data_IF_544847275526
#
_entry.id   IF_544847275526
#
_cell.length_a   1.000
_cell.length_b   1.000
_cell.length_c   1.000
_cell.angle_alpha   90.00
_cell.angle_beta   90.00
_cell.angle_gamma   90.00
#
_symmetry.space_group_name_H-M   'P 1'
#
loop_
_entity.id
_entity.type
_entity.pdbx_description
1 polymer ?
#
# COMPACT_ATOMS: atom_id res chain seq x y z
N UNK A 1 -16.99 -3.35 -12.43
CA UNK A 1 -16.23 -2.25 -12.94
C UNK A 1 -16.64 -0.79 -11.80
N UNK A 2 -14.77 -0.67 -11.35
CA UNK A 2 -14.88 0.16 -10.59
C UNK A 2 -15.12 2.01 -10.61
N UNK A 3 -15.62 2.54 -9.50
CA UNK A 3 -15.94 3.79 -9.57
C UNK A 3 -15.09 4.39 -9.35
N UNK A 4 -14.23 5.28 -10.50
CA UNK A 4 -13.02 6.01 -10.13
C UNK A 4 -12.84 7.02 -10.05
N UNK A 5 -14.65 7.68 -10.10
CA UNK A 5 -14.66 9.00 -9.48
C UNK A 5 -15.29 9.17 -8.01
N UNK A 6 -14.68 7.99 -7.45
CA UNK A 6 -14.71 8.06 -6.11
C UNK A 6 -13.88 8.54 -5.53
N UNK A 7 -14.12 9.72 -4.40
CA UNK A 7 -12.68 10.28 -4.22
C UNK A 7 -11.45 9.26 -2.96
N UNK A 8 -12.40 8.38 -2.52
CA UNK A 8 -11.06 7.46 -1.89
C UNK A 8 -10.88 6.50 -2.81
N UNK A 9 -11.47 6.07 -4.23
CA UNK A 9 -10.83 5.10 -4.73
C UNK A 9 -9.75 5.60 -5.93
N UNK A 10 -10.20 7.35 -6.00
CA UNK A 10 -8.91 7.80 -6.90
C UNK A 10 -8.05 8.52 -5.89
N UNK A 11 -7.80 8.47 -4.91
CA UNK A 11 -6.71 8.72 -3.32
C UNK A 11 -5.86 7.26 -3.93
N UNK A 12 -6.63 5.79 -3.64
CA UNK A 12 -6.24 4.64 -3.92
C UNK A 12 -5.30 4.87 -4.97
N UNK A 13 -5.83 5.39 -6.13
CA UNK A 13 -5.24 4.74 -7.24
C UNK A 13 -4.04 5.24 -7.95
N UNK A 14 -4.12 6.73 -7.19
CA UNK A 14 -2.83 7.89 -6.78
C UNK A 14 -1.95 7.08 -6.05
N UNK A 15 -1.92 6.44 -4.87
CA UNK A 15 -1.18 6.10 -3.90
C UNK A 15 -0.44 4.60 -4.83
N UNK A 16 -1.04 4.17 -5.48
CA UNK A 16 -0.92 3.25 -5.63
C UNK A 16 0.06 3.45 -7.41
N UNK A 17 -0.07 4.16 -8.01
CA UNK A 17 0.63 4.98 -9.10
C UNK A 17 2.11 5.42 -8.47
N UNK A 18 1.85 5.97 -7.37
CA UNK A 18 2.91 6.32 -6.34
C UNK A 18 4.02 5.66 -5.96
N UNK A 19 3.51 4.38 -5.55
CA UNK A 19 4.08 2.95 -5.31
C UNK A 19 5.10 2.52 -6.30
N UNK A 20 4.81 2.39 -7.19
CA UNK A 20 5.02 1.85 -8.73
C UNK A 20 6.02 2.85 -9.03
N UNK A 21 5.93 4.26 -9.51
CA UNK A 21 6.69 5.35 -9.63
C UNK A 21 8.23 5.14 -8.83
N UNK A 22 8.09 5.02 -7.28
CA UNK A 22 9.32 4.58 -6.15
C UNK A 22 9.69 3.87 -6.71
N UNK A 23 8.79 2.48 -7.26
CA UNK A 23 9.53 0.78 -7.48
C UNK A 23 10.45 1.33 -8.65
N UNK A 24 9.85 1.66 -9.60
CA UNK A 24 10.19 2.22 -10.71
C UNK A 24 11.57 3.11 -10.88
N UNK A 25 11.90 3.81 -10.04
CA UNK A 25 13.16 4.97 -10.16
C UNK A 25 14.17 3.92 -9.39
N UNK A 26 14.02 2.68 -8.38
CA UNK A 26 15.09 1.95 -7.69
C UNK A 26 15.03 0.79 -8.74
N UNK A 27 14.95 1.01 -9.74
CA UNK A 27 15.38 -0.45 -11.22
C UNK A 27 16.90 -0.08 -11.60
N UNK A 28 17.49 -0.77 -11.53
CA UNK A 28 18.91 -1.02 -12.37
C UNK A 28 19.01 -1.68 -13.10
N UNK A 29 19.09 -0.72 -14.56
CA UNK A 29 19.16 -1.05 -16.17
C UNK A 29 19.19 -2.52 -16.78
N UNK A 30 19.91 -3.40 -15.56
CA UNK A 30 20.53 -4.36 -16.18
C UNK A 30 19.66 -6.16 -16.42
N UNK A 31 18.27 -5.88 -16.01
CA UNK A 31 17.66 -6.89 -15.77
C UNK A 31 16.29 -7.21 -16.08
N UNK A 32 15.62 -6.34 -16.83
CA UNK A 32 14.44 -6.29 -17.34
C UNK A 32 13.72 -7.07 -18.32
N UNK A 33 14.32 -7.51 -19.22
CA UNK A 33 14.09 -7.83 -20.45
C UNK A 33 13.11 -9.20 -20.66
N UNK A 34 14.41 -10.16 -19.78
CA UNK A 34 13.71 -11.06 -18.76
C UNK A 34 12.24 -10.96 -18.12
N UNK A 35 12.23 -10.19 -17.08
CA UNK A 35 11.06 -9.87 -16.37
C UNK A 35 9.73 -9.68 -17.06
N UNK A 36 10.34 -8.56 -18.17
CA UNK A 36 9.13 -7.85 -19.30
C UNK A 36 8.58 -9.32 -19.92
N UNK A 37 9.73 -9.65 -21.11
CA UNK A 37 8.92 -10.79 -21.17
C UNK A 37 8.17 -11.86 -20.70
N UNK A 38 8.47 -12.26 -19.47
CA UNK A 38 7.73 -13.25 -18.21
C UNK A 38 6.53 -12.50 -18.02
N UNK A 39 6.31 -11.32 -17.80
CA UNK A 39 5.24 -11.20 -17.06
C UNK A 39 4.25 -10.75 -18.01
N UNK A 40 4.58 -10.43 -19.22
CA UNK A 40 3.89 -10.40 -20.89
C UNK A 40 3.27 -11.95 -20.90
N UNK A 41 4.02 -12.59 -21.23
CA UNK A 41 3.51 -14.06 -21.10
C UNK A 41 2.37 -14.60 -20.14
N UNK A 42 2.82 -14.42 -18.55
CA UNK A 42 1.88 -14.34 -17.67
C UNK A 42 0.40 -13.73 -17.57
N UNK A 43 0.62 -12.48 -18.61
CA UNK A 43 -0.18 -11.70 -18.25
C UNK A 43 -1.44 -11.83 -19.46
N UNK A 44 -1.08 -12.41 -20.61
CA UNK A 44 -1.54 -13.18 -21.52
C UNK A 44 -2.37 -14.79 -21.29
N UNK A 45 -1.62 -15.44 -19.70
CA UNK A 45 -2.59 -16.57 -19.20
C UNK A 45 -3.60 -15.52 -17.90
N UNK A 46 -3.37 -14.43 -17.40
CA UNK A 46 -4.49 -13.48 -16.70
C UNK A 46 -5.44 -13.40 -17.90
N UNK A 47 -5.23 -12.62 -18.71
CA UNK A 47 -6.56 -12.60 -19.61
C UNK A 47 -7.44 -13.91 -20.02
N UNK A 48 -6.60 -15.01 -20.23
CA UNK A 48 -7.41 -16.32 -20.91
C UNK A 48 -6.63 -17.56 -20.00
N UNK A 49 -6.55 -17.83 -19.06
CA UNK A 49 -6.56 -19.07 -18.32
C UNK A 49 -6.28 -20.49 -19.06
N UNK A 50 -7.42 -20.83 -20.21
CA UNK A 50 -7.79 -21.71 -20.95
C UNK A 50 -6.54 -21.85 -22.53
N UNK A 51 -5.84 -20.65 -22.23
CA UNK A 51 -4.75 -21.16 -23.18
C UNK A 51 -3.64 -22.07 -23.49
N UNK A 52 -3.11 -22.53 -23.75
CA UNK A 52 -2.27 -23.11 -24.28
C UNK A 52 -0.99 -22.77 -24.75
N UNK A 53 0.52 -22.88 -24.79
CA UNK A 53 1.63 -22.05 -25.30
C UNK A 53 1.23 -22.10 -26.41
N UNK A 54 0.71 -22.72 -27.67
CA UNK A 54 0.72 -22.22 -29.13
C UNK A 54 0.13 -20.76 -29.16
N UNK A 55 -0.93 -21.26 -28.23
CA UNK A 55 -1.88 -19.44 -28.39
C UNK A 55 -1.47 -18.46 -27.72
N UNK A 56 -0.44 -19.09 -26.53
CA UNK A 56 -0.18 -17.62 -26.18
C UNK A 56 1.53 -17.25 -27.01
N UNK A 57 1.69 -17.78 -27.25
CA UNK A 57 2.75 -17.61 -28.51
C UNK A 57 2.41 -16.62 -29.45
N UNK A 58 1.46 -16.98 -30.32
CA UNK A 58 0.95 -16.30 -31.49
C UNK A 58 -0.14 -14.69 -30.89
N UNK A 59 -0.42 -14.71 -29.38
CA UNK A 59 -0.88 -13.52 -29.09
C UNK A 59 0.45 -12.84 -28.41
N UNK A 60 1.89 -13.13 -28.00
CA UNK A 60 2.83 -12.33 -27.63
C UNK A 60 3.40 -11.85 -29.24
N UNK A 61 3.25 -12.76 -30.09
CA UNK A 61 3.93 -12.48 -31.36
C UNK A 61 3.29 -11.09 -32.17
N UNK A 62 1.38 -10.98 -32.23
CA UNK A 62 0.64 -10.34 -32.46
C UNK A 62 0.99 -8.81 -31.43
N UNK A 63 0.46 -8.80 -30.38
CA UNK A 63 0.85 -7.61 -29.68
C UNK A 63 2.10 -6.88 -29.22
N UNK A 64 3.49 -8.00 -28.96
CA UNK A 64 4.53 -7.29 -28.79
C UNK A 64 5.62 -7.33 -29.66
N UNK A 65 5.13 -7.80 -30.96
CA UNK A 65 5.91 -7.54 -32.60
C UNK A 65 7.29 -8.86 -32.22
N UNK A 66 7.36 -9.24 -31.17
CA UNK A 66 7.67 -11.19 -30.93
C UNK A 66 8.07 -12.01 -31.86
N UNK A 67 9.01 -12.73 -32.04
CA UNK A 67 9.26 -14.04 -32.98
C UNK A 67 9.12 -15.71 -31.95
N UNK A 68 8.58 -15.24 -30.86
CA UNK A 68 8.31 -16.48 -30.00
C UNK A 68 7.54 -17.67 -30.51
N UNK A 69 7.90 -19.17 -30.43
CA UNK A 69 7.31 -20.26 -30.41
C UNK A 69 6.85 -20.70 -29.17
N UNK A 70 6.03 -22.17 -29.07
CA UNK A 70 5.38 -23.01 -28.90
C UNK A 70 6.23 -23.17 -27.64
N UNK A 71 8.06 -23.62 -27.84
CA UNK A 71 9.04 -23.77 -26.45
C UNK A 71 9.30 -22.94 -26.41
N UNK A 72 9.25 -21.26 -26.25
CA UNK A 72 10.03 -20.48 -25.57
C UNK A 72 8.99 -20.42 -24.62
N UNK A 73 7.62 -20.46 -25.23
CA UNK A 73 6.27 -19.92 -23.57
C UNK A 73 6.51 -21.36 -23.13
N UNK A 74 6.89 -22.26 -23.30
CA UNK A 74 7.10 -23.81 -22.04
C UNK A 74 8.32 -23.61 -21.37
N UNK A 75 9.18 -23.05 -21.80
CA UNK A 75 10.78 -22.57 -21.57
C UNK A 75 10.24 -22.03 -19.97
N UNK A 76 9.67 -20.81 -20.29
CA UNK A 76 8.89 -19.58 -18.92
C UNK A 76 8.20 -20.50 -18.30
N UNK A 77 6.89 -21.08 -18.35
CA UNK A 77 5.97 -21.75 -18.25
C UNK A 77 6.99 -23.00 -16.86
N UNK A 78 8.09 -23.33 -17.46
CA UNK A 78 9.00 -24.11 -16.35
C UNK A 78 9.69 -23.62 -15.67
N UNK A 79 10.56 -22.90 -16.08
CA UNK A 79 11.23 -21.92 -15.90
C UNK A 79 10.64 -21.54 -14.10
N UNK A 80 8.82 -21.06 -14.02
CA UNK A 80 8.50 -20.77 -13.12
C UNK A 80 7.58 -21.27 -12.92
N UNK A 81 7.55 -22.50 -12.54
CA UNK A 81 6.75 -24.00 -12.11
C UNK A 81 5.06 -23.95 -12.90
N UNK A 82 5.21 -23.41 -13.77
CA UNK A 82 3.59 -23.40 -14.21
C UNK A 82 3.44 -24.34 -15.36
N UNK A 83 3.99 -25.43 -16.09
CA UNK A 83 4.07 -26.17 -16.66
C UNK A 83 2.78 -26.71 -16.25
N UNK A 84 2.57 -27.42 -15.10
CA UNK A 84 1.38 -28.04 -15.24
C UNK A 84 0.18 -27.40 -14.71
N UNK A 85 -0.72 -27.85 -15.93
CA UNK A 85 -2.45 -27.26 -16.17
C UNK A 85 -3.34 -27.05 -15.15
N UNK A 86 -3.21 -27.90 -14.80
CA UNK A 86 -4.39 -27.89 -13.20
C UNK A 86 -3.73 -26.96 -11.87
N UNK A 87 -2.82 -27.14 -11.99
CA UNK A 87 -1.80 -26.07 -10.67
C UNK A 87 -2.27 -24.71 -11.27
N UNK A 88 -1.28 -24.58 -12.69
CA UNK A 88 -1.23 -23.20 -13.46
C UNK A 88 -2.53 -22.77 -13.25
N UNK A 89 -3.80 -23.59 -13.63
CA UNK A 89 -5.39 -22.83 -13.04
C UNK A 89 -5.90 -22.51 -11.75
N UNK A 90 -5.31 -23.46 -10.75
CA UNK A 90 -5.26 -22.91 -9.13
C UNK A 90 -5.06 -21.86 -8.75
N UNK A 91 -3.77 -21.80 -9.34
CA UNK A 91 -3.10 -20.65 -9.21
C UNK A 91 -3.30 -18.86 -9.36
N UNK A 92 -4.17 -19.24 -10.69
CA UNK A 92 -4.78 -18.39 -11.58
C UNK A 92 -6.07 -17.60 -11.12
N UNK A 93 -6.94 -18.72 -10.84
CA UNK A 93 -8.01 -18.17 -9.86
C UNK A 93 -7.86 -18.03 -8.64
N UNK A 94 -7.13 -18.57 -8.09
CA UNK A 94 -6.97 -17.64 -6.74
C UNK A 94 -6.97 -16.16 -6.96
N UNK A 95 -5.61 -16.02 -7.59
CA UNK A 95 -5.20 -14.25 -7.88
C UNK A 95 -6.33 -13.60 -8.55
N UNK A 96 -7.52 -14.05 -9.50
CA UNK A 96 -8.83 -13.90 -10.14
C UNK A 96 -9.73 -13.96 -8.93
N UNK A 97 -9.71 -14.74 -7.80
CA UNK A 97 -10.50 -14.53 -6.81
C UNK A 97 -9.84 -13.28 -5.98
N UNK A 98 -8.66 -13.23 -5.57
CA UNK A 98 -8.09 -12.31 -4.53
C UNK A 98 -8.31 -10.77 -5.17
N UNK A 99 -8.08 -10.28 -6.50
CA UNK A 99 -8.50 -9.26 -7.34
C UNK A 99 -10.10 -9.10 -7.29
N UNK A 100 -10.87 -10.22 -7.28
CA UNK A 100 -12.49 -9.28 -6.89
C UNK A 100 -12.94 -9.67 -5.72
N UNK A 101 -12.04 -10.29 -4.94
CA UNK A 101 -12.40 -9.62 -3.33
C UNK A 101 -11.87 -8.23 -3.09
N UNK A 102 -10.74 -7.85 -3.70
CA UNK A 102 -9.79 -6.63 -3.47
C UNK A 102 -10.85 -5.10 -4.27
N UNK A 103 -11.31 -5.38 -5.04
CA UNK A 103 -12.45 -4.50 -6.01
C UNK A 103 -13.58 -4.18 -4.91
N UNK A 104 -14.06 -5.48 -4.12
CA UNK A 104 -15.55 -5.82 -4.03
C UNK A 104 -15.28 -5.05 -2.67
N UNK A 105 -13.90 -4.99 -1.63
CA UNK A 105 -13.29 -4.35 -0.73
C UNK A 105 -13.56 -2.28 -0.92
N UNK A 106 -12.79 -1.96 -2.37
CA UNK A 106 -12.37 -0.87 -2.75
C UNK A 106 -14.05 -0.50 -3.11
N UNK A 107 -14.84 -0.81 -3.48
CA UNK A 107 -16.60 -0.46 -3.13
C UNK A 107 -17.23 0.05 -2.46
N UNK A 108 -17.16 -1.35 -1.19
CA UNK A 108 -17.82 -1.34 -0.37
C UNK A 108 -17.42 -0.52 0.72
N UNK A 109 -16.36 -0.17 0.52
CA UNK A 109 -15.49 0.61 2.15
C UNK A 109 -15.89 -0.51 3.44
N UNK A 110 -15.74 -1.47 3.30
CA UNK A 110 -16.55 -2.43 4.99
C UNK A 110 -15.17 -2.71 5.37
N UNK A 111 -14.98 -3.03 6.28
CA UNK A 111 -14.11 -3.92 7.11
C UNK A 111 -14.49 -5.69 6.61
N UNK A 112 -15.33 -5.67 7.15
CA UNK A 112 -15.74 -7.26 6.84
C UNK A 112 -15.04 -7.51 5.63
N UNK A 113 -15.44 -7.18 4.23
CA UNK A 113 -15.10 -7.14 3.36
C UNK A 113 -13.68 -7.26 2.44
N UNK A 114 -12.46 -6.20 3.21
CA UNK A 114 -11.34 -6.25 3.15
C UNK A 114 -10.50 -7.49 4.21
N UNK A 115 -11.39 -8.36 5.14
CA UNK A 115 -11.05 -9.35 5.78
C UNK A 115 -10.90 -10.35 5.38
N UNK A 116 -12.07 -10.25 4.14
CA UNK A 116 -12.52 -11.33 3.05
C UNK A 116 -11.27 -11.43 2.46
N UNK A 117 -11.18 -10.38 1.79
CA UNK A 117 -9.77 -9.98 0.72
C UNK A 117 -8.50 -10.37 1.78
N UNK A 118 -8.21 -10.05 2.34
CA UNK A 118 -7.13 -10.70 3.94
C UNK A 118 -7.03 -11.77 3.31
N UNK A 119 -8.14 -13.09 3.83
CA UNK A 119 -7.93 -13.95 3.86
C UNK A 119 -7.70 -15.00 2.51
N UNK A 120 -8.22 -14.33 1.60
CA UNK A 120 -7.75 -14.85 0.16
C UNK A 120 -6.70 -14.88 -0.03
N UNK A 121 -6.27 -13.49 0.00
CA UNK A 121 -4.70 -13.03 -0.18
C UNK A 121 -3.74 -13.64 0.47
N UNK A 122 -3.36 -14.24 2.01
CA UNK A 122 -2.62 -14.68 2.72
C UNK A 122 -2.78 -16.46 2.73
N UNK A 123 -3.76 -16.86 1.50
CA UNK A 123 -3.88 -18.26 1.50
C UNK A 123 -2.62 -18.65 0.26
N UNK A 124 -1.94 -19.69 0.77
CA UNK A 124 -0.69 -19.87 0.35
C UNK A 124 -0.92 -20.87 -1.04
N UNK A 125 -0.62 -20.71 -2.28
CA UNK A 125 -0.89 -21.61 -3.60
C UNK A 125 0.09 -22.17 -3.66
N UNK A 126 0.04 -24.00 -3.54
CA UNK A 126 1.56 -24.77 -3.70
C UNK A 126 1.94 -25.51 -5.07
N UNK A 127 2.87 -25.26 -5.56
CA UNK A 127 3.59 -26.29 -6.68
C UNK A 127 3.04 -27.42 -6.21
N UNK A 128 3.21 -28.47 -7.21
CA UNK A 128 3.02 -29.65 -7.50
C UNK A 128 4.24 -31.01 -6.66
N UNK A 129 5.14 -30.28 -6.15
CA UNK A 129 6.21 -30.68 -5.04
C UNK A 129 5.34 -29.93 -3.88
N UNK A 130 4.41 -29.36 -3.46
CA UNK A 130 4.20 -28.80 -2.07
C UNK A 130 4.82 -27.53 -1.67
N UNK A 131 5.80 -27.13 -2.83
CA UNK A 131 6.47 -25.91 -2.58
C UNK A 131 5.54 -24.94 -2.34
N UNK A 132 5.69 -23.41 -1.93
CA UNK A 132 4.89 -22.43 -2.12
C UNK A 132 4.86 -21.94 -3.59
N UNK A 133 4.63 -21.36 -4.30
CA UNK A 133 4.60 -20.52 -5.54
C UNK A 133 5.23 -19.53 -5.63
N UNK A 134 6.71 -19.20 -6.29
CA UNK A 134 7.21 -17.72 -5.51
C UNK A 134 6.68 -17.07 -6.07
N UNK A 135 6.04 -16.65 -7.02
CA UNK A 135 5.74 -15.98 -8.30
C UNK A 135 4.04 -15.66 -8.08
N UNK A 136 3.33 -16.10 -6.50
CA UNK A 136 1.75 -16.18 -6.64
C UNK A 136 1.33 -14.60 -6.46
N UNK A 137 2.57 -13.96 -5.59
CA UNK A 137 1.79 -12.37 -5.74
C UNK A 137 2.25 -11.50 -6.89
N UNK A 138 2.97 -12.06 -8.40
CA UNK A 138 3.22 -11.31 -9.24
C UNK A 138 2.32 -11.54 -10.16
N UNK A 139 1.80 -13.03 -10.23
CA UNK A 139 0.40 -13.12 -10.83
C UNK A 139 -0.48 -12.32 -10.28
N UNK A 140 -1.02 -12.32 -9.36
CA UNK A 140 -1.82 -11.61 -8.70
C UNK A 140 -1.47 -9.78 -9.16
N UNK A 141 -0.56 -9.38 -8.78
CA UNK A 141 -0.29 -8.07 -9.26
C UNK A 141 -0.82 -7.75 -10.66
N UNK A 142 -0.47 -8.75 -11.99
CA UNK A 142 -0.21 -8.84 -13.52
C UNK A 142 -2.27 -8.76 -12.87
N UNK A 143 -2.76 -9.64 -12.49
CA UNK A 143 -4.00 -9.90 -12.95
C UNK A 143 -5.09 -8.62 -12.30
N UNK A 144 -4.45 -7.82 -11.19
CA UNK A 144 -5.05 -6.61 -10.45
C UNK A 144 -5.23 -5.48 -11.97
N UNK A 145 -4.26 -5.55 -12.83
CA UNK A 145 -4.27 -4.80 -14.29
C UNK A 145 -5.36 -4.98 -15.15
N UNK A 146 -5.16 -6.34 -15.16
CA UNK A 146 -5.83 -7.57 -16.15
C UNK A 146 -7.44 -7.40 -16.13
N UNK A 147 -7.95 -7.10 -14.79
CA UNK A 147 -9.45 -7.32 -14.34
C UNK A 147 -9.95 -6.43 -14.46
N UNK A 148 -9.16 -5.08 -13.41
CA UNK A 148 -9.00 -3.51 -13.25
C UNK A 148 -8.50 -2.57 -14.09
N UNK A 149 -8.71 -2.70 -15.30
CA UNK A 149 -7.83 -1.60 -16.22
C UNK A 149 -7.75 -0.42 -15.73
N UNK A 150 -9.17 0.43 -15.76
CA UNK A 150 -9.46 1.71 -14.64
C UNK A 150 -8.43 2.41 -13.50
N UNK A 151 -7.73 1.08 -12.76
CA UNK A 151 -7.11 1.33 -12.10
C UNK A 151 -5.82 1.71 -12.66
N UNK A 152 -5.56 1.71 -13.77
CA UNK A 152 -4.16 2.25 -14.51
C UNK A 152 -4.14 3.84 -14.79
N UNK A 153 -3.31 4.32 -13.70
CA UNK A 153 -2.85 5.52 -13.63
C UNK A 153 -1.90 5.77 -15.03
N UNK A 154 -2.50 5.71 -16.46
CA UNK A 154 -1.12 6.09 -17.66
C UNK A 154 -0.53 4.70 -18.07
N UNK A 155 0.35 4.31 -16.97
CA UNK A 155 1.45 3.85 -17.60
C UNK A 155 1.60 2.70 -16.31
N UNK A 156 1.20 2.83 -15.43
CA UNK A 156 1.31 1.60 -14.04
C UNK A 156 1.21 0.48 -14.38
N UNK A 157 0.42 -0.38 -15.28
CA UNK A 157 -0.05 -1.76 -16.06
C UNK A 157 1.28 -2.16 -16.73
N UNK A 158 1.96 -0.91 -17.93
CA UNK A 158 3.19 -1.29 -18.25
C UNK A 158 3.83 -1.20 -17.13
N UNK A 159 4.33 -0.58 -16.71
CA UNK A 159 5.60 0.21 -15.37
C UNK A 159 5.73 -1.44 -15.01
N UNK A 160 4.56 -2.15 -13.72
CA UNK A 160 4.97 -3.10 -13.27
C UNK A 160 5.13 -4.93 -14.11
N UNK A 161 5.42 -4.13 -15.43
CA UNK A 161 5.61 -5.61 -16.14
C UNK A 161 7.46 -5.75 -16.24
N UNK A 162 8.20 -4.69 -15.45
CA UNK A 162 9.58 -4.86 -15.24
C UNK A 162 9.85 -5.48 -14.23
N UNK A 163 8.78 -5.70 -13.08
CA UNK A 163 9.05 -5.73 -11.48
C UNK A 163 9.31 -7.53 -11.70
N UNK A 164 10.36 -7.78 -10.37
CA UNK A 164 10.35 -8.89 -10.44
C UNK A 164 9.47 -9.26 -9.28
N UNK A 165 9.43 -10.71 -7.90
CA UNK A 165 8.64 -10.84 -7.34
C UNK A 165 9.07 -10.08 -6.40
N UNK A 166 10.29 -9.54 -5.67
CA UNK A 166 10.04 -8.93 -4.54
C UNK A 166 9.35 -7.43 -4.92
N UNK A 167 9.52 -7.09 -5.95
CA UNK A 167 8.53 -5.02 -6.22
C UNK A 167 7.15 -5.79 -6.43
N UNK A 168 6.99 -7.02 -6.74
CA UNK A 168 5.96 -7.58 -7.17
C UNK A 168 4.68 -8.00 -5.51
N UNK A 169 5.65 -8.59 -4.90
CA UNK A 169 4.94 -8.56 -3.35
C UNK A 169 4.97 -7.35 -2.42
N UNK A 170 5.69 -6.63 -2.63
CA UNK A 170 5.71 -4.60 -1.98
C UNK A 170 4.30 -4.50 -2.79
N UNK A 171 4.55 -4.26 -4.12
CA UNK A 171 3.33 -3.64 -4.40
C UNK A 171 1.98 -4.14 -3.94
N UNK A 172 1.73 -5.78 -4.00
CA UNK A 172 0.45 -6.28 -3.55
C UNK A 172 0.55 -5.54 -1.70
N UNK A 173 1.60 -5.52 -1.04
CA UNK A 173 1.36 -5.33 0.27
C UNK A 173 1.09 -3.71 0.48
N UNK A 174 1.56 -2.63 -0.54
CA UNK A 174 1.65 -1.41 -0.26
C UNK A 174 -0.13 -1.24 -0.99
N UNK A 175 -1.11 -1.97 -1.77
CA UNK A 175 -2.14 -1.96 -2.02
C UNK A 175 -3.58 -2.73 -1.15
N UNK A 176 -2.74 -3.22 -0.24
CA UNK A 176 -3.68 -4.42 1.26
C UNK A 176 -3.45 -3.02 2.07
N UNK A 177 -2.57 -2.25 2.17
CA UNK A 177 -2.56 -1.33 3.27
C UNK A 177 -3.51 0.16 3.03
N UNK A 178 -3.40 0.47 1.46
CA UNK A 178 -3.91 1.54 1.03
C UNK A 178 -5.53 1.21 1.30
N UNK A 179 -5.77 -0.10 0.70
CA UNK A 179 -7.27 -0.67 0.82
C UNK A 179 -7.74 -0.70 2.30
N UNK A 180 -7.07 -1.03 3.36
CA UNK A 180 -7.35 -0.81 4.52
C UNK A 180 -7.63 0.08 5.59
N UNK A 181 -6.84 1.03 5.01
CA UNK A 181 -7.08 2.79 5.47
C UNK A 181 -8.50 3.27 4.68
N UNK A 182 -8.77 2.47 3.93
CA UNK A 182 -9.87 2.85 3.17
C UNK A 182 -11.40 2.55 3.50
N UNK A 183 -10.94 0.96 4.31
CA UNK A 183 -12.13 0.05 5.00
C UNK A 183 -12.55 -0.10 6.27
N UNK A 184 -11.06 0.76 7.42
CA UNK A 184 -10.92 0.90 8.79
C UNK A 184 -11.34 2.34 8.78
N UNK A 185 -11.37 3.24 7.96
CA UNK A 185 -11.35 4.93 8.49
C UNK A 185 -12.43 5.38 9.19
N UNK A 186 -13.64 4.35 10.25
CA UNK A 186 -14.42 4.66 10.78
C UNK A 186 -14.07 3.61 12.35
N UNK A 187 -13.29 3.04 12.13
CA UNK A 187 -12.22 2.01 13.49
C UNK A 187 -11.40 3.34 14.17
N UNK A 188 -10.41 3.67 12.80
CA UNK A 188 -9.54 4.12 13.40
C UNK A 188 -9.44 5.96 13.92
N UNK A 189 -11.12 6.40 13.47
CA UNK A 189 -11.63 7.42 13.85
C UNK A 189 -12.17 7.68 14.84
N UNK A 190 -12.07 6.22 15.61
CA UNK A 190 -12.50 6.50 17.34
C UNK A 190 -11.50 6.73 18.20
N UNK A 191 -10.08 6.83 18.04
CA UNK A 191 -8.51 6.46 18.46
C UNK A 191 -8.36 7.42 17.88
N UNK A 192 -7.97 8.23 16.74
CA UNK A 192 -7.25 9.74 16.83
C UNK A 192 -8.31 10.94 16.31
N UNK A 193 -8.33 11.12 17.53
CA UNK A 193 -8.64 12.77 17.87
C UNK A 193 -7.61 13.21 17.26
N UNK A 194 -8.11 13.80 16.18
CA UNK A 194 -6.49 15.12 15.80
C UNK A 194 -5.71 15.76 16.49
N UNK A 195 -4.97 15.29 16.73
CA UNK A 195 -4.18 16.31 17.83
C UNK A 195 -3.50 17.24 16.84
N UNK A 196 -3.93 18.92 16.84
CA UNK A 196 -3.53 19.74 15.56
C UNK A 196 -1.84 19.46 16.33
N UNK A 197 -0.92 20.30 15.04
CA UNK A 197 0.31 20.68 15.85
C UNK A 197 0.48 21.95 17.56
N UNK A 198 -0.60 22.23 17.20
CA UNK A 198 -0.92 23.18 18.59
C UNK A 198 -1.11 22.92 20.03
N UNK A 199 -1.79 21.66 19.53
CA UNK A 199 -2.39 20.54 20.94
C UNK A 199 -0.55 19.58 21.16
N UNK A 200 0.18 19.53 20.48
CA UNK A 200 1.38 18.65 20.34
C UNK A 200 2.21 19.62 21.23
N UNK A 201 2.51 21.12 20.86
CA UNK A 201 3.40 22.14 21.56
C UNK A 201 2.72 22.73 22.98
N UNK A 202 1.50 22.33 23.05
CA UNK A 202 1.02 22.15 24.51
C UNK A 202 1.45 20.98 25.34
N UNK A 203 1.50 20.01 24.54
CA UNK A 203 1.72 18.74 25.41
C UNK A 203 3.29 18.94 25.45
N UNK A 204 3.92 19.27 25.04
CA UNK A 204 5.56 19.37 25.38
C UNK A 204 5.51 20.55 26.36
N UNK A 205 4.91 21.63 26.04
CA UNK A 205 5.05 22.82 27.25
C UNK A 205 4.81 22.02 28.57
N UNK A 206 3.74 21.59 28.84
CA UNK A 206 3.01 21.24 29.71
C UNK A 206 3.80 20.11 30.69
N UNK A 207 4.30 19.02 29.53
CA UNK A 207 5.24 18.02 30.08
C UNK A 207 6.62 18.40 30.55
N UNK A 208 7.39 19.40 29.48
CA UNK A 208 8.74 19.74 29.99
C UNK A 208 8.78 20.99 29.73
N UNK A 209 8.16 21.99 30.74
CA UNK A 209 8.43 23.66 30.59
C UNK A 209 9.00 23.96 30.60
N UNK A 210 11.04 23.23 31.16
CA UNK A 210 12.18 23.79 30.74
C UNK A 210 12.38 23.80 29.20
N UNK A 211 11.46 23.73 28.30
CA UNK A 211 12.26 23.42 26.92
C UNK A 211 11.21 24.46 25.95
N UNK A 212 10.32 24.95 27.05
CA UNK A 212 9.90 25.94 26.47
C UNK A 212 10.21 27.00 25.85
N UNK A 213 11.63 27.25 25.68
CA UNK A 213 12.57 28.11 25.39
C UNK A 213 13.39 28.10 24.38
N UNK A 214 13.62 26.61 24.67
CA UNK A 214 14.74 26.62 23.53
C UNK A 214 15.00 25.32 22.05
N UNK A 215 13.42 25.68 22.30
CA UNK A 215 13.27 24.62 20.63
C UNK A 215 13.22 25.60 19.60
N UNK A 216 14.05 25.57 18.67
CA UNK A 216 14.39 26.28 17.53
C UNK A 216 12.84 25.46 16.84
N UNK A 217 11.86 26.18 16.16
CA UNK A 217 10.40 25.80 15.72
C UNK A 217 10.27 25.96 14.32
N UNK A 218 11.60 26.16 13.47
CA UNK A 218 11.34 26.45 12.25
C UNK A 218 11.72 25.16 11.82
N UNK A 219 12.55 23.86 12.72
CA UNK A 219 12.54 22.70 11.84
C UNK A 219 11.20 21.76 11.88
N UNK A 220 10.34 22.46 12.26
CA UNK A 220 8.94 21.97 12.52
C UNK A 220 7.91 22.39 11.10
N UNK A 221 8.40 23.61 10.78
CA UNK A 221 7.50 23.96 9.49
C UNK A 221 7.57 23.22 8.32
N UNK A 222 8.31 21.84 7.83
CA UNK A 222 8.45 21.11 7.29
C UNK A 222 7.73 20.30 7.45
N UNK A 223 6.49 19.89 8.09
CA UNK A 223 6.25 18.89 8.19
C UNK A 223 4.39 18.72 8.01
N UNK A 224 4.30 19.33 7.31
CA UNK A 224 2.65 18.82 5.92
C UNK A 224 2.88 17.35 5.67
N UNK A 225 1.70 16.88 6.32
CA UNK A 225 1.55 15.47 6.17
C UNK A 225 2.32 14.18 6.35
N UNK A 226 3.15 14.50 7.87
CA UNK A 226 4.42 13.13 8.22
C UNK A 226 3.18 12.60 9.27
N UNK A 227 3.21 11.15 9.33
CA UNK A 227 2.23 10.81 10.20
C UNK A 227 2.53 10.70 11.67
N UNK A 228 2.18 11.11 12.75
CA UNK A 228 1.99 11.29 14.32
C UNK A 228 2.89 10.70 14.54
N UNK A 229 3.10 9.17 14.34
CA UNK A 229 4.11 8.25 14.59
C UNK A 229 5.48 9.00 14.33
N UNK A 230 5.91 8.86 13.38
CA UNK A 230 7.37 9.77 12.75
C UNK A 230 7.05 11.20 13.43
N UNK A 231 6.67 12.00 13.87
CA UNK A 231 6.59 13.32 14.49
C UNK A 231 7.08 12.85 15.98
N UNK A 232 6.47 11.92 16.43
CA UNK A 232 6.67 11.37 18.14
C UNK A 232 8.07 10.76 18.19
N UNK A 233 8.41 9.77 17.25
CA UNK A 233 9.85 9.35 17.06
C UNK A 233 11.02 10.09 17.10
N UNK A 234 10.45 11.23 16.50
CA UNK A 234 11.64 12.22 16.38
C UNK A 234 12.00 13.10 17.39
N UNK A 235 10.70 13.90 17.70
CA UNK A 235 10.75 14.32 19.21
C UNK A 235 11.02 13.82 20.08
N UNK A 236 11.24 12.18 20.39
CA UNK A 236 12.08 11.73 21.49
C UNK A 236 13.29 11.36 21.04
N UNK A 237 13.67 11.36 19.62
CA UNK A 237 15.27 11.49 19.32
C UNK A 237 16.20 12.32 20.08
N UNK A 238 15.07 13.96 19.28
CA UNK A 238 15.83 15.77 19.68
C UNK A 238 16.05 15.47 21.28
N UNK A 239 14.73 15.27 22.09
CA UNK A 239 15.13 15.48 23.40
C UNK A 239 15.87 14.29 23.96
N UNK A 240 15.94 13.08 23.20
CA UNK A 240 17.32 12.57 24.20
C UNK A 240 18.51 12.60 24.35
N UNK A 241 18.58 13.79 23.15
CA UNK A 241 20.19 14.24 22.99
C UNK A 241 20.55 15.71 23.54
N UNK A 242 19.43 15.98 24.61
CA UNK A 242 19.22 16.87 25.69
C UNK A 242 20.08 16.69 26.96
N UNK A 243 21.13 17.45 27.04
CA UNK A 243 21.95 16.90 28.64
C UNK A 243 20.98 16.70 29.77
N UNK A 244 19.88 17.08 30.06
CA UNK A 244 18.96 17.48 31.12
C UNK A 244 17.79 17.09 31.28
N UNK A 245 17.13 16.27 30.05
CA UNK A 245 15.89 15.91 30.02
C UNK A 245 16.14 14.30 30.28
N UNK A 246 15.25 13.79 31.33
CA UNK A 246 14.88 12.60 31.78
C UNK A 246 13.62 11.79 30.49
N UNK A 247 13.66 11.24 29.86
CA UNK A 247 12.72 10.87 29.19
C UNK A 247 12.56 8.82 29.76
N UNK A 248 11.35 9.64 30.15
CA UNK A 248 9.98 8.28 29.82
C UNK A 248 9.49 7.50 28.96
N UNK A 249 9.78 6.19 28.53
CA UNK A 249 9.68 5.32 27.41
C UNK A 249 8.17 5.80 27.53
N UNK A 250 7.65 5.79 28.36
CA UNK A 250 5.94 5.33 28.42
C UNK A 250 5.08 6.43 27.48
N UNK A 251 6.09 7.76 27.83
CA UNK A 251 4.86 9.01 27.43
C UNK A 251 5.39 9.35 25.78
N UNK A 252 5.86 8.19 25.10
CA UNK A 252 6.56 7.88 23.57
C UNK A 252 5.38 6.95 23.64
N UNK A 253 4.10 6.16 24.12
CA UNK A 253 3.70 5.49 23.38
C UNK A 253 2.33 5.21 23.06
N UNK A 254 1.97 4.47 22.05
CA UNK A 254 0.75 5.48 21.13
C UNK A 254 -0.74 5.16 21.70
N UNK A 255 -0.90 4.12 23.50
CA UNK A 255 -1.68 3.44 23.23
C UNK A 255 -2.62 3.94 24.26
N UNK A 256 -2.23 5.32 25.06
CA UNK A 256 -3.28 5.60 25.68
C UNK A 256 -2.75 7.07 26.15
N UNK A 257 -1.15 8.01 25.99
CA UNK A 257 -0.69 8.57 26.72
C UNK A 257 -1.64 10.33 26.17
N UNK A 258 -2.08 9.91 24.88
CA UNK A 258 -2.72 11.43 24.20
C UNK A 258 -4.11 11.52 24.21
N UNK A 259 -4.59 10.65 24.53
CA UNK A 259 -6.07 10.56 25.06
C UNK A 259 -6.69 10.78 26.43
N UNK A 260 -5.38 9.96 27.06
CA UNK A 260 -5.46 10.86 28.79
C UNK A 260 -5.51 11.83 29.15
N UNK A 261 -3.92 12.76 28.36
CA UNK A 261 -4.01 13.93 28.39
C UNK A 261 -5.29 15.05 27.81
N UNK A 262 -5.77 14.66 26.53
CA UNK A 262 -7.12 15.31 25.74
C UNK A 262 -7.95 15.31 27.09
N UNK A 263 -8.53 13.95 27.71
CA UNK A 263 -9.31 14.12 28.50
C UNK A 263 -9.07 14.57 30.21
N UNK A 264 -8.28 14.06 30.54
CA UNK A 264 -7.58 14.61 31.98
C UNK A 264 -7.82 16.08 32.21
N UNK A 265 -6.85 16.95 31.52
CA UNK A 265 -6.86 18.64 31.80
C UNK A 265 -7.51 19.34 31.58
N UNK A 266 -8.25 20.06 32.03
CA UNK A 266 -9.80 20.95 32.20
C UNK A 266 -9.55 22.17 31.41
N UNK A 267 -7.80 22.43 31.04
CA UNK A 267 -7.71 23.38 30.50
C UNK A 267 -7.67 23.25 28.96
N UNK A 268 -7.44 22.11 28.16
CA UNK A 268 -7.13 21.25 27.25
C UNK A 268 -9.02 21.21 26.61
N UNK A 269 -9.93 20.62 27.57
CA UNK A 269 -11.43 20.67 27.67
C UNK A 269 -11.99 22.16 26.71
N UNK A 270 -11.60 23.22 27.57
CA UNK A 270 -12.61 24.38 27.13
C UNK A 270 -11.95 24.75 26.34
N UNK A 271 -10.87 24.74 25.34
CA UNK A 271 -10.32 24.88 23.94
C UNK A 271 -11.38 23.84 22.80
N UNK A 272 -11.91 22.95 23.22
CA UNK A 272 -12.98 21.70 21.77
C UNK A 272 -13.87 22.70 22.12
N UNK A 273 -14.66 23.68 22.94
CA UNK A 273 -16.05 24.05 22.64
C UNK A 273 -16.02 25.26 22.20
N UNK A 274 -14.76 26.21 22.27
CA UNK A 274 -15.08 27.31 21.45
C UNK A 274 -15.29 27.50 20.27
N UNK A 275 -16.47 27.68 19.61
CA UNK A 275 -16.36 28.05 18.04
C UNK A 275 -15.42 28.97 17.19
N UNK A 276 -15.24 29.55 16.36
CA UNK A 276 -13.05 30.52 15.93
C UNK A 276 -14.52 31.57 15.75
N UNK A 277 -13.75 32.49 16.73
CA UNK A 277 -14.09 33.98 16.90
C UNK A 277 -13.95 34.36 15.32
N UNK A 278 -14.19 34.70 14.60
CA UNK A 278 -14.08 35.58 12.84
C UNK A 278 -13.94 37.07 14.13
N UNK A 279 -13.03 37.45 14.01
CA UNK A 279 -12.59 39.24 13.95
C UNK A 279 -12.76 39.14 12.60
N UNK A 280 -13.54 40.25 12.76
CA UNK A 280 -13.75 41.18 11.78
C UNK A 280 -12.73 42.06 11.57
N UNK A 281 -12.25 42.44 10.77
CA UNK A 281 -11.17 44.01 10.33
C UNK A 281 -12.20 45.12 9.88
N UNK A 282 -12.26 46.01 10.82
CA UNK A 282 -12.00 47.03 10.31
C UNK A 282 -11.27 47.75 9.37
#
# INVERSE_FOLDING_TARGET
>A
MINVDDPLIKRLIDNLHKAVERKNKNLSSSSYDDYIRENRIIKIFCEDKTRGPRQCAAAMNARYKTDLDNEDIIRVLKANRLSYQDKRAELLNWAEEMVETFAKALETHKPKDFDEFMTIRNRVIRTNDDERYKIQERIASLMLYVKHPELDSGTDAEAIEKFGNVYMKHFIYDASDFLRNICHKAEDSKIVTEMTFNDFLLFLQTKYPELAGNIDFTIFDRFDGVLMKELLIEAKNFLSGLPHVEINDEDFTFDTTVEDFLHNDPDAQNMLIAPPTHNAVD
#
